data_IF_770609596950
#
_entry.id   IF_770609596950
#
_cell.length_a   1.000
_cell.length_b   1.000
_cell.length_c   1.000
_cell.angle_alpha   90.00
_cell.angle_beta   90.00
_cell.angle_gamma   90.00
#
_symmetry.space_group_name_H-M   'P 1'
#
loop_
_entity.id
_entity.type
_entity.pdbx_description
1 polymer ?
#
# COMPACT_ATOMS: atom_id res chain seq x y z
N UNK A 1 -32.31 -2.68 -35.36
CA UNK A 1 -31.87 -3.55 -34.22
C UNK A 1 -31.61 -2.65 -32.81
N UNK A 2 -32.50 -2.62 -31.99
CA UNK A 2 -32.14 -1.58 -30.78
C UNK A 2 -31.18 -2.06 -30.09
N UNK A 3 -30.09 -2.23 -29.55
CA UNK A 3 -29.20 -3.22 -28.84
C UNK A 3 -29.58 -3.14 -27.45
N UNK A 4 -28.91 -4.09 -26.40
CA UNK A 4 -29.00 -3.63 -24.78
C UNK A 4 -27.66 -3.00 -24.66
N UNK A 5 -28.04 -2.15 -23.46
CA UNK A 5 -26.63 -1.23 -22.94
C UNK A 5 -25.60 -2.52 -23.02
N UNK A 6 -24.21 -1.96 -23.31
CA UNK A 6 -23.00 -2.41 -23.66
C UNK A 6 -23.03 -3.13 -25.21
N UNK A 7 -23.73 -3.32 -25.38
CA UNK A 7 -23.54 -4.06 -27.08
C UNK A 7 -24.38 -3.19 -28.50
N UNK A 8 -23.49 -3.10 -29.74
CA UNK A 8 -23.13 -2.76 -30.68
C UNK A 8 -23.42 -3.96 -31.83
N UNK A 9 -23.46 -3.45 -33.06
CA UNK A 9 -23.56 -4.25 -34.44
C UNK A 9 -24.64 -4.62 -34.80
N UNK A 10 -25.42 -5.21 -36.28
CA UNK A 10 -26.40 -5.29 -36.57
C UNK A 10 -27.27 -6.56 -35.82
N UNK A 11 -26.50 -6.73 -35.20
CA UNK A 11 -27.72 -8.07 -34.27
C UNK A 11 -27.15 -8.01 -32.85
N UNK A 12 -26.01 -7.07 -32.47
CA UNK A 12 -25.83 -6.70 -31.08
C UNK A 12 -25.04 -7.86 -30.62
N UNK A 13 -24.25 -8.34 -31.72
CA UNK A 13 -23.11 -9.21 -31.29
C UNK A 13 -21.56 -8.81 -30.81
N UNK A 14 -21.59 -7.18 -30.84
CA UNK A 14 -19.95 -7.25 -30.41
C UNK A 14 -19.90 -5.84 -29.35
N UNK A 15 -19.36 -6.58 -28.03
CA UNK A 15 -19.13 -5.60 -27.20
C UNK A 15 -18.81 -4.27 -27.53
N UNK A 16 -19.34 -3.10 -26.40
CA UNK A 16 -18.77 -2.08 -26.81
C UNK A 16 -17.44 -1.37 -27.00
N UNK A 17 -16.50 -0.90 -27.66
CA UNK A 17 -14.94 -1.15 -27.63
C UNK A 17 -14.59 -0.23 -26.18
N UNK A 18 -13.89 -0.22 -25.77
CA UNK A 18 -12.86 0.27 -24.53
C UNK A 18 -13.16 1.49 -24.87
N UNK A 19 -13.23 1.58 -23.36
CA UNK A 19 -13.16 3.49 -23.09
C UNK A 19 -15.16 3.73 -23.56
N UNK A 20 -16.25 3.20 -23.98
CA UNK A 20 -17.25 2.96 -24.20
C UNK A 20 -18.65 2.43 -23.81
N UNK A 21 -19.91 3.11 -23.09
CA UNK A 21 -20.93 2.41 -22.57
C UNK A 21 -21.96 2.89 -23.00
N UNK A 22 -23.18 2.10 -22.27
CA UNK A 22 -24.24 2.15 -22.64
C UNK A 22 -24.91 1.66 -23.69
N UNK A 23 -26.09 2.07 -23.96
CA UNK A 23 -27.32 1.62 -25.34
C UNK A 23 -26.33 2.49 -26.64
N UNK A 24 -25.99 1.82 -27.24
CA UNK A 24 -25.29 2.27 -28.52
C UNK A 24 -23.73 2.48 -28.55
N UNK A 25 -23.19 2.55 -27.53
CA UNK A 25 -22.06 2.31 -27.18
C UNK A 25 -21.66 4.14 -26.86
N UNK A 26 -22.49 4.83 -26.66
CA UNK A 26 -22.40 6.91 -27.32
C UNK A 26 -21.83 7.15 -26.11
N UNK A 27 -21.75 6.49 -24.72
CA UNK A 27 -21.18 7.22 -22.83
C UNK A 27 -19.80 6.89 -23.37
N UNK A 28 -18.68 7.62 -22.76
CA UNK A 28 -16.93 7.70 -22.74
C UNK A 28 -17.19 7.24 -21.38
N UNK A 29 -16.39 6.41 -21.05
CA UNK A 29 -15.71 5.92 -19.55
C UNK A 29 -15.27 7.04 -19.04
N UNK A 30 -15.82 7.09 -17.90
CA UNK A 30 -15.00 8.12 -16.99
C UNK A 30 -13.68 7.96 -16.01
N UNK A 31 -14.02 6.43 -15.85
CA UNK A 31 -12.63 5.61 -15.02
C UNK A 31 -11.44 5.94 -15.27
N UNK A 32 -10.71 6.60 -14.18
CA UNK A 32 -8.95 6.87 -14.38
C UNK A 32 -8.48 5.63 -13.75
N UNK A 33 -6.88 6.16 -13.44
CA UNK A 33 -6.41 5.05 -13.45
C UNK A 33 -5.95 3.59 -13.35
N UNK A 34 -6.91 2.99 -14.98
CA UNK A 34 -6.23 1.88 -15.17
C UNK A 34 -7.49 1.00 -14.75
N UNK A 35 -8.47 1.58 -14.27
CA UNK A 35 -10.03 1.00 -13.44
C UNK A 35 -10.67 0.74 -14.82
N UNK A 36 -11.27 -0.46 -14.49
CA UNK A 36 -12.08 -1.24 -15.58
C UNK A 36 -13.55 -0.36 -15.38
N UNK A 37 -13.78 -0.35 -16.76
CA UNK A 37 -15.39 0.17 -16.92
C UNK A 37 -16.46 -0.50 -17.62
N UNK A 38 -17.78 -0.42 -16.69
CA UNK A 38 -18.89 -1.64 -16.98
C UNK A 38 -19.29 -1.38 -18.11
N UNK A 39 -18.94 -1.76 -19.54
CA UNK A 39 -19.97 -1.08 -20.79
C UNK A 39 -21.32 -1.19 -20.42
N UNK A 40 -21.70 -1.50 -20.05
CA UNK A 40 -23.65 -1.31 -19.75
C UNK A 40 -24.03 -0.08 -19.07
N UNK A 41 -23.09 0.13 -18.02
CA UNK A 41 -23.82 1.25 -17.31
C UNK A 41 -22.62 1.90 -17.04
N UNK A 42 -21.38 2.17 -17.35
CA UNK A 42 -20.60 2.94 -17.47
C UNK A 42 -19.66 2.77 -15.83
N UNK A 43 -20.05 2.50 -14.88
CA UNK A 43 -19.99 2.26 -13.56
C UNK A 43 -18.35 1.41 -13.37
N UNK A 44 -17.69 2.09 -12.88
CA UNK A 44 -16.19 1.88 -12.31
C UNK A 44 -15.86 0.75 -11.68
N UNK A 45 -15.15 -0.32 -11.53
CA UNK A 45 -14.48 -0.96 -10.86
C UNK A 45 -12.52 -0.79 -11.02
N UNK A 46 -12.10 -0.22 -9.50
CA UNK A 46 -10.85 0.52 -9.25
C UNK A 46 -9.65 -0.22 -9.50
N UNK A 47 -8.70 -0.16 -9.80
CA UNK A 47 -7.70 -0.51 -9.22
C UNK A 47 -6.61 -0.77 -7.86
N UNK A 48 -6.05 -1.36 -7.41
CA UNK A 48 -5.61 -1.60 -6.49
C UNK A 48 -5.14 -0.04 -5.95
N UNK A 49 -5.33 0.16 -5.08
CA UNK A 49 -4.73 1.86 -4.49
C UNK A 49 -5.42 3.19 -4.82
N UNK A 50 -6.74 2.79 -4.99
CA UNK A 50 -7.99 4.20 -5.60
C UNK A 50 -9.16 3.54 -5.45
N UNK A 51 -10.12 4.29 -5.19
CA UNK A 51 -11.45 4.44 -4.54
C UNK A 51 -12.34 5.56 -5.08
N UNK A 52 -13.81 5.80 -5.03
CA UNK A 52 -14.48 6.53 -5.30
C UNK A 52 -15.10 6.52 -7.03
N UNK A 53 -16.29 6.75 -7.59
CA UNK A 53 -17.15 6.68 -8.09
C UNK A 53 -16.31 6.74 -9.65
N UNK A 54 -15.21 7.25 -9.34
CA UNK A 54 -14.55 7.34 -11.03
C UNK A 54 -13.06 6.85 -11.03
N UNK A 55 -12.52 6.13 -9.60
CA UNK A 55 -11.64 5.91 -9.34
C UNK A 55 -10.57 7.05 -9.13
N UNK A 56 -10.70 7.69 -9.31
CA UNK A 56 -10.09 8.98 -8.87
C UNK A 56 -8.78 9.64 -7.61
N UNK A 57 -9.78 8.80 -6.67
CA UNK A 57 -9.48 9.53 -5.12
C UNK A 57 -8.49 8.11 -4.81
N UNK A 58 -6.74 8.33 -4.64
CA UNK A 58 -5.44 7.37 -3.97
C UNK A 58 -6.10 7.06 -2.20
N UNK A 59 -5.62 5.80 -2.40
CA UNK A 59 -6.33 5.67 -0.95
C UNK A 59 -5.22 6.52 0.55
N UNK A 60 -6.17 6.19 1.25
CA UNK A 60 -5.12 7.25 2.65
C UNK A 60 -4.05 6.67 3.09
N UNK A 61 -2.47 7.18 2.80
CA UNK A 61 -1.69 6.91 3.08
C UNK A 61 -1.54 6.49 4.64
N UNK A 62 -0.76 5.09 5.04
CA UNK A 62 -0.59 4.52 5.99
C UNK A 62 -1.66 4.26 7.32
N UNK A 63 -3.41 4.53 6.01
CA UNK A 63 -4.45 3.70 6.90
C UNK A 63 -5.00 2.86 5.88
N UNK A 64 -5.39 3.05 4.40
CA UNK A 64 -6.27 1.89 4.13
C UNK A 64 -5.53 1.67 2.27
N UNK A 65 -5.39 0.66 2.28
CA UNK A 65 -5.04 -0.45 1.04
C UNK A 65 -5.97 -0.71 0.29
N UNK A 66 -5.24 -1.59 -1.25
CA UNK A 66 -6.02 -2.35 -1.79
C UNK A 66 -7.39 -1.99 -2.50
N UNK A 67 -8.17 -3.02 -3.69
CA UNK A 67 -8.79 -1.79 -4.09
C UNK A 67 -10.19 -1.33 -3.65
N UNK A 68 -10.46 -0.44 -4.01
CA UNK A 68 -11.64 0.62 -3.31
C UNK A 68 -11.55 0.93 -1.66
N UNK A 69 -9.94 0.46 -1.72
CA UNK A 69 -9.50 1.35 -0.17
C UNK A 69 -9.93 0.33 1.29
N UNK A 70 -10.86 -0.71 0.90
CA UNK A 70 -11.56 -1.02 1.53
C UNK A 70 -10.44 -2.04 3.10
N UNK A 71 -8.78 -2.19 2.86
CA UNK A 71 -8.14 -3.27 3.49
C UNK A 71 -7.79 -1.96 4.70
N UNK A 72 -7.26 -2.20 5.99
CA UNK A 72 -6.52 -1.02 6.93
C UNK A 72 -5.34 -1.49 6.79
N UNK A 73 -4.43 -0.39 7.12
CA UNK A 73 -3.20 -0.89 6.58
C UNK A 73 -2.29 -1.62 7.75
N UNK A 74 -1.85 -2.68 7.87
CA UNK A 74 -1.38 -3.23 9.20
C UNK A 74 -0.18 -3.17 9.46
N UNK A 75 0.20 -1.63 9.57
CA UNK A 75 1.96 -1.73 10.29
C UNK A 75 1.83 -1.20 11.16
N UNK A 76 2.71 -0.87 12.05
CA UNK A 76 2.97 -0.73 12.99
C UNK A 76 3.99 0.27 13.36
N UNK A 77 4.02 1.22 14.52
CA UNK A 77 5.32 1.88 14.67
C UNK A 77 5.71 3.10 13.96
N UNK A 78 4.64 3.55 13.11
CA UNK A 78 4.56 4.23 13.03
C UNK A 78 5.00 3.99 11.18
N UNK A 79 4.93 3.23 10.68
CA UNK A 79 5.26 2.74 9.84
C UNK A 79 3.93 2.65 8.57
N UNK A 80 4.31 2.69 7.26
CA UNK A 80 3.41 2.88 6.24
C UNK A 80 3.05 1.40 5.54
N UNK A 81 1.83 1.61 4.87
CA UNK A 81 2.00 0.60 4.26
C UNK A 81 2.19 0.90 2.50
N UNK A 82 2.48 0.24 1.98
CA UNK A 82 1.86 0.35 0.56
C UNK A 82 0.55 0.45 0.30
N UNK A 83 -0.07 2.21 -0.79
CA UNK A 83 -1.55 1.37 -0.76
C UNK A 83 -2.37 0.42 -2.39
N UNK A 84 -1.03 -0.14 -2.55
CA UNK A 84 -1.60 -1.00 -3.61
C UNK A 84 -1.88 -2.50 -2.64
N UNK A 85 -1.28 -2.82 -1.78
CA UNK A 85 -0.73 -4.44 -1.64
C UNK A 85 -0.80 -4.99 -0.43
N UNK A 86 -0.45 -3.59 0.61
CA UNK A 86 -0.37 -3.42 2.12
C UNK A 86 0.95 -3.70 2.25
N UNK A 87 1.78 -3.88 1.86
CA UNK A 87 3.45 -4.50 2.36
C UNK A 87 3.53 -2.99 3.62
N UNK A 88 4.55 -3.36 4.33
CA UNK A 88 5.44 -2.72 5.14
C UNK A 88 6.42 -1.54 4.62
N UNK A 89 6.29 -0.39 4.79
CA UNK A 89 7.82 0.11 5.36
C UNK A 89 8.47 0.18 6.61
N UNK A 90 9.07 -0.36 7.31
CA UNK A 90 9.33 -0.16 8.14
C UNK A 90 10.32 1.34 8.75
N UNK A 91 9.80 1.78 9.85
CA UNK A 91 10.90 2.87 10.58
C UNK A 91 11.66 2.33 11.34
N UNK A 92 12.86 3.04 11.03
CA UNK A 92 14.09 2.65 12.34
C UNK A 92 13.78 1.83 13.27
N UNK A 93 14.65 1.10 13.56
CA UNK A 93 14.59 -0.09 14.24
C UNK A 93 13.84 -0.83 14.56
N UNK A 94 13.10 -0.95 13.43
CA UNK A 94 11.63 -1.96 13.43
C UNK A 94 12.05 -3.01 12.18
N UNK A 95 11.49 -4.13 11.94
CA UNK A 95 11.37 -5.11 11.44
C UNK A 95 10.36 -6.35 10.85
N UNK A 96 10.43 -6.80 10.03
CA UNK A 96 9.36 -7.65 10.08
C UNK A 96 7.83 -7.44 9.31
N UNK A 97 7.07 -8.51 8.86
CA UNK A 97 5.81 -8.19 7.90
C UNK A 97 5.04 -6.91 8.56
N UNK A 98 4.77 -6.45 9.44
CA UNK A 98 3.95 -5.83 10.27
C UNK A 98 4.76 -4.73 10.75
N UNK A 99 6.02 -4.61 10.83
CA UNK A 99 7.18 -3.78 11.72
C UNK A 99 6.70 -3.91 12.86
N UNK A 100 6.20 -4.91 13.52
CA UNK A 100 5.95 -4.83 15.00
C UNK A 100 7.14 -5.35 15.86
N UNK A 101 8.39 -6.01 15.23
CA UNK A 101 9.49 -6.57 15.61
C UNK A 101 11.20 -5.38 16.09
N UNK A 102 10.71 -4.89 17.22
CA UNK A 102 12.57 -4.10 17.34
C UNK A 102 13.74 -4.56 16.49
N UNK A 103 14.72 -4.28 15.93
CA UNK A 103 15.88 -5.21 15.71
C UNK A 103 16.65 -5.88 16.12
N UNK A 104 17.23 -6.62 16.18
CA UNK A 104 18.03 -7.93 16.73
C UNK A 104 18.78 -7.23 17.30
N UNK A 105 19.02 -7.70 18.61
CA UNK A 105 20.54 -7.42 19.50
C UNK A 105 21.62 -7.38 18.97
N UNK A 106 22.27 -6.37 19.20
CA UNK A 106 23.55 -6.01 18.04
C UNK A 106 23.04 -5.37 16.66
N UNK A 107 21.90 -5.02 16.27
CA UNK A 107 21.93 -4.19 15.20
C UNK A 107 20.46 -3.13 15.48
N UNK A 108 20.72 -1.45 14.39
CA UNK A 108 20.13 -0.72 14.59
C UNK A 108 19.60 0.00 13.52
N UNK A 109 19.02 0.54 13.27
CA UNK A 109 19.18 2.10 12.62
C UNK A 109 18.17 1.00 11.41
N UNK A 110 17.63 1.99 10.12
CA UNK A 110 16.93 1.61 8.65
C UNK A 110 16.94 0.16 8.43
N UNK A 111 15.84 -0.42 8.39
CA UNK A 111 15.85 -1.83 8.46
C UNK A 111 17.61 -3.21 8.99
N UNK A 112 17.89 -2.39 9.97
CA UNK A 112 18.50 -3.01 11.05
C UNK A 112 19.56 -3.45 10.36
N UNK A 113 20.00 -2.82 9.27
CA UNK A 113 21.79 -2.76 8.85
C UNK A 113 22.83 -2.15 9.12
N UNK A 114 22.39 -1.39 10.52
CA UNK A 114 23.81 -0.78 11.43
C UNK A 114 24.29 -2.12 12.19
N UNK A 115 25.26 -2.11 12.33
CA UNK A 115 25.41 -3.10 13.93
C UNK A 115 26.12 -2.40 14.84
N UNK A 116 26.19 -2.70 16.13
CA UNK A 116 26.39 -2.59 17.22
C UNK A 116 27.85 -2.38 17.76
N UNK A 117 28.22 -1.33 18.41
CA UNK A 117 29.46 -1.28 18.44
C UNK A 117 29.67 -1.20 20.49
N UNK A 118 28.79 -1.26 20.77
CA UNK A 118 28.78 -1.74 22.28
C UNK A 118 29.42 -2.69 22.74
N UNK A 119 30.03 -2.32 24.05
CA UNK A 119 31.13 -3.28 24.72
C UNK A 119 30.93 -3.56 25.97
N UNK A 120 31.17 -4.84 26.74
CA UNK A 120 30.95 -5.53 28.01
C UNK A 120 29.74 -5.56 28.36
N UNK A 121 29.04 -6.59 26.93
CA UNK A 121 27.38 -6.65 27.40
C UNK A 121 26.89 -5.73 27.44
N UNK A 122 26.77 -4.49 27.10
CA UNK A 122 25.92 -3.30 27.06
C UNK A 122 24.88 -3.75 26.15
N UNK A 123 23.53 -2.96 26.60
CA UNK A 123 22.28 -3.34 25.82
C UNK A 123 22.06 -2.09 24.74
N UNK A 124 22.71 -2.49 23.43
CA UNK A 124 22.36 -1.50 22.07
C UNK A 124 20.56 -1.33 21.77
N UNK A 125 20.27 0.21 22.11
CA UNK A 125 18.95 0.78 21.23
C UNK A 125 18.78 0.16 20.12
N UNK A 126 17.97 -0.17 19.67
CA UNK A 126 17.75 -0.90 18.28
C UNK A 126 17.15 0.40 17.35
N UNK A 127 16.74 1.95 17.65
CA UNK A 127 16.62 2.87 17.02
C UNK A 127 17.98 3.31 16.28
N UNK A 128 18.90 4.06 17.31
CA UNK A 128 19.60 4.69 17.09
C UNK A 128 21.16 4.52 17.47
N UNK A 129 21.07 2.96 17.51
CA UNK A 129 22.67 2.31 17.85
C UNK A 129 23.08 2.69 19.61
N UNK A 130 22.26 3.73 20.76
CA UNK A 130 23.24 3.75 21.55
C UNK A 130 23.17 2.83 23.10
N UNK A 131 24.38 3.00 23.74
CA UNK A 131 24.61 2.01 24.75
C UNK A 131 23.99 2.15 26.13
N UNK A 132 23.35 1.36 26.33
CA UNK A 132 23.00 1.30 28.04
C UNK A 132 24.18 0.38 28.79
N UNK A 133 24.60 1.07 29.73
CA UNK A 133 26.01 0.18 30.62
C UNK A 133 25.35 -0.57 31.75
N UNK A 134 26.28 -1.74 31.31
CA UNK A 134 25.80 -2.78 32.57
C UNK A 134 26.85 -1.55 33.66
N UNK A 135 26.24 -1.74 35.10
CA UNK A 135 27.11 -1.09 36.19
C UNK A 135 28.45 -2.36 35.95
N UNK A 136 30.27 -1.80 36.36
CA UNK A 136 30.65 -0.43 36.63
C UNK A 136 30.69 0.39 35.47
N UNK A 137 30.88 0.00 33.93
CA UNK A 137 31.36 0.53 32.75
C UNK A 137 30.07 2.24 33.00
N UNK A 138 30.75 2.56 31.92
CA UNK A 138 30.78 3.97 31.69
C UNK A 138 31.29 4.56 30.08
N UNK A 139 30.58 5.50 29.49
CA UNK A 139 31.13 6.24 28.59
C UNK A 139 30.36 5.87 27.31
N UNK A 140 30.60 6.28 25.85
CA UNK A 140 29.57 6.00 24.87
C UNK A 140 29.87 4.72 24.18
N UNK A 141 30.73 3.51 24.26
CA UNK A 141 30.36 2.21 24.39
C UNK A 141 30.53 0.94 25.42
N UNK A 142 30.44 1.56 26.56
CA UNK A 142 30.20 0.78 27.76
C UNK A 142 31.04 -0.35 27.76
#
# INVERSE_FOLDING_TARGET
CVCPPGWTGKFCETKCPDGTYGRGCSGECPCQNGAFCDTSDGQCDCTEGWYGMYCTRPCLSGRTYGRGCNSECPCQNGAVCNPTDGQCNCTEGWYGVHCSRPCLSGRYGWRCRQACECKNNATCHHVDGSCTCAPPWTGRRC
#
